data_IF_246926653146
#
_entry.id   IF_246926653146
#
_cell.length_a   1.000
_cell.length_b   1.000
_cell.length_c   1.000
_cell.angle_alpha   90.00
_cell.angle_beta   90.00
_cell.angle_gamma   90.00
#
_symmetry.space_group_name_H-M   'P 1'
#
loop_
_entity.id
_entity.type
_entity.pdbx_description
1 polymer ?
#
# COMPACT_ATOMS: atom_id res chain seq x y z
N UNK A 1 -35.52 19.35 -4.31
CA UNK A 1 -35.09 18.45 -4.83
C UNK A 1 -33.92 18.02 -3.94
N UNK A 2 -33.67 17.70 -3.00
CA UNK A 2 -32.56 17.94 -1.85
C UNK A 2 -31.59 16.69 -2.94
N UNK A 3 -30.29 17.22 -3.22
CA UNK A 3 -29.32 16.40 -3.10
C UNK A 3 -28.63 15.52 -2.87
N UNK A 4 -28.73 14.01 -2.51
CA UNK A 4 -27.97 13.08 -1.44
C UNK A 4 -26.87 13.27 -1.75
N UNK A 5 -25.61 13.96 -1.23
CA UNK A 5 -24.08 14.11 -1.41
C UNK A 5 -23.79 12.46 -0.45
N UNK A 6 -23.67 11.02 -1.22
CA UNK A 6 -22.88 10.00 -0.85
C UNK A 6 -21.36 10.51 -0.66
N UNK A 7 -21.27 11.06 0.54
CA UNK A 7 -20.24 10.97 1.51
C UNK A 7 -20.22 9.48 2.15
N UNK A 8 -19.73 8.80 1.40
CA UNK A 8 -19.00 7.37 1.93
C UNK A 8 -18.43 8.01 3.23
N UNK A 9 -18.94 7.55 5.10
CA UNK A 9 -18.26 7.69 5.56
C UNK A 9 -16.95 7.09 5.80
N UNK A 10 -15.69 7.83 6.10
CA UNK A 10 -14.23 7.60 5.76
C UNK A 10 -14.13 7.35 6.99
N UNK A 11 -14.74 6.08 7.70
CA UNK A 11 -14.07 5.22 9.09
C UNK A 11 -12.45 5.63 9.21
N UNK A 12 -12.23 6.32 10.22
CA UNK A 12 -11.37 6.25 11.25
C UNK A 12 -10.49 5.50 11.40
N UNK A 13 -9.75 4.78 10.60
CA UNK A 13 -8.76 3.49 10.89
C UNK A 13 -7.98 3.55 11.78
N UNK A 14 -7.43 2.61 12.97
CA UNK A 14 -7.09 3.16 14.30
C UNK A 14 -5.32 2.99 13.00
N UNK A 15 -4.60 4.23 13.35
CA UNK A 15 -3.12 4.49 12.53
C UNK A 15 -2.21 4.08 13.86
N UNK A 16 -1.53 3.02 13.52
CA UNK A 16 -0.43 2.64 14.27
C UNK A 16 0.28 3.69 13.57
N UNK A 17 1.53 3.67 14.67
CA UNK A 17 2.05 4.75 14.74
C UNK A 17 2.88 4.81 13.54
N UNK A 18 2.67 6.36 12.40
CA UNK A 18 3.20 6.37 11.64
C UNK A 18 4.93 6.47 11.59
N UNK A 19 5.31 5.56 11.44
CA UNK A 19 6.83 5.74 11.39
C UNK A 19 7.60 5.90 9.96
N UNK A 20 8.03 7.39 10.34
CA UNK A 20 8.97 7.95 9.41
C UNK A 20 9.68 7.25 8.80
N UNK A 21 10.06 7.03 7.09
CA UNK A 21 10.98 6.32 6.81
C UNK A 21 12.50 7.10 7.26
N UNK A 22 13.37 6.22 8.28
CA UNK A 22 14.58 6.41 8.39
C UNK A 22 15.40 6.94 6.84
N UNK A 23 16.10 7.33 7.54
CA UNK A 23 17.50 7.79 5.96
C UNK A 23 18.18 6.44 5.91
N UNK A 24 18.09 5.25 6.40
CA UNK A 24 19.21 3.82 5.79
C UNK A 24 18.06 3.58 4.89
N UNK A 25 16.75 3.42 5.65
CA UNK A 25 15.36 3.05 4.22
C UNK A 25 15.73 3.54 3.40
N UNK A 26 15.55 4.90 2.97
CA UNK A 26 15.16 5.72 2.19
C UNK A 26 16.71 5.52 1.10
N UNK A 27 18.00 5.07 1.63
CA UNK A 27 18.67 5.00 0.79
C UNK A 27 18.89 3.84 0.30
N UNK A 28 18.72 2.87 1.04
CA UNK A 28 18.40 1.32 0.09
C UNK A 28 16.91 1.02 -0.77
N UNK A 29 15.97 1.75 -0.22
CA UNK A 29 14.41 1.64 -1.57
C UNK A 29 15.32 2.29 -2.36
N UNK A 30 15.94 3.67 -2.29
CA UNK A 30 16.35 4.07 -3.10
C UNK A 30 17.29 3.23 -4.57
N UNK A 31 18.28 2.49 -3.97
CA UNK A 31 19.29 1.45 -4.47
C UNK A 31 18.66 -0.03 -4.93
N UNK A 32 17.56 0.00 -4.50
CA UNK A 32 16.37 -1.42 -5.08
C UNK A 32 15.51 -0.96 -6.21
N UNK A 33 14.78 0.57 -6.17
CA UNK A 33 14.40 1.29 -7.49
C UNK A 33 15.47 1.24 -8.58
N UNK A 34 16.45 1.79 -8.33
CA UNK A 34 17.63 2.26 -9.24
C UNK A 34 17.87 0.56 -9.92
N UNK A 35 17.88 -0.13 -9.43
CA UNK A 35 18.67 -1.85 -10.11
C UNK A 35 17.57 -2.23 -10.39
N UNK A 36 16.32 -2.12 -10.04
CA UNK A 36 14.97 -2.22 -11.24
C UNK A 36 14.76 -1.44 -12.57
N UNK A 37 14.98 -0.26 -12.29
CA UNK A 37 14.72 0.72 -13.48
C UNK A 37 15.92 0.09 -14.66
N UNK A 38 16.92 -0.18 -13.99
CA UNK A 38 17.94 -0.37 -14.86
C UNK A 38 18.04 -1.44 -15.80
N UNK A 39 17.09 -2.94 -14.46
CA UNK A 39 17.12 -3.86 -15.25
C UNK A 39 15.94 -4.21 -16.04
N UNK A 40 14.45 -3.37 -15.89
CA UNK A 40 13.68 -3.11 -17.19
C UNK A 40 14.33 -2.21 -18.28
N UNK A 41 15.04 -1.61 -18.15
CA UNK A 41 15.34 -1.19 -19.51
C UNK A 41 16.53 -1.77 -20.27
N UNK A 42 17.29 -2.84 -19.66
CA UNK A 42 18.12 -3.75 -20.23
C UNK A 42 17.77 -4.88 -20.68
N UNK A 43 15.81 -4.79 -20.37
CA UNK A 43 15.39 -5.74 -21.43
C UNK A 43 14.67 -5.29 -22.49
N UNK A 44 14.87 -3.61 -22.63
CA UNK A 44 14.14 -3.05 -23.59
C UNK A 44 12.72 -2.39 -23.46
N UNK A 45 12.37 -2.04 -22.10
CA UNK A 45 10.92 -1.73 -21.54
C UNK A 45 11.53 -0.62 -20.91
N UNK A 46 10.67 0.48 -20.49
CA UNK A 46 10.35 1.44 -19.85
C UNK A 46 9.33 1.89 -18.79
N UNK A 47 9.98 2.26 -17.33
CA UNK A 47 9.28 2.75 -16.24
C UNK A 47 9.49 4.30 -16.01
N UNK A 48 8.65 4.84 -15.74
CA UNK A 48 8.74 5.94 -14.85
C UNK A 48 8.36 5.98 -13.42
N UNK A 49 9.97 6.21 -12.68
CA UNK A 49 10.12 5.74 -11.05
C UNK A 49 9.58 7.05 -10.61
N UNK A 50 8.61 6.62 -9.76
CA UNK A 50 8.25 7.36 -8.74
C UNK A 50 8.86 7.46 -6.94
N UNK A 51 9.38 8.31 -6.59
CA UNK A 51 9.43 8.29 -5.10
C UNK A 51 8.69 8.41 -3.85
N UNK A 52 8.98 7.73 -3.20
CA UNK A 52 8.20 7.24 -1.99
C UNK A 52 8.14 8.19 -0.89
N UNK A 53 7.20 9.09 -0.63
CA UNK A 53 7.07 10.39 0.62
C UNK A 53 6.78 9.36 2.14
N UNK A 54 6.27 8.73 1.87
CA UNK A 54 5.72 7.70 3.11
C UNK A 54 5.05 6.03 2.78
N UNK A 55 4.98 5.44 3.76
CA UNK A 55 3.60 4.41 3.49
C UNK A 55 4.02 3.68 4.45
N UNK A 56 2.46 3.00 4.77
CA UNK A 56 2.06 2.10 6.14
C UNK A 56 1.03 1.29 5.69
N UNK A 57 0.48 0.55 7.23
CA UNK A 57 -0.65 -0.84 6.84
C UNK A 57 -1.38 0.07 7.05
N UNK A 58 -2.71 0.31 7.38
CA UNK A 58 -4.12 -0.22 7.93
C UNK A 58 -4.29 -0.87 8.06
N UNK A 59 -5.00 -1.09 9.65
CA UNK A 59 -5.69 -2.48 9.92
C UNK A 59 -7.45 -2.32 8.95
N UNK A 60 -8.03 -2.80 8.60
CA UNK A 60 -9.55 -2.94 8.39
C UNK A 60 -9.82 -3.72 9.37
N UNK A 61 -11.15 -3.82 9.79
CA UNK A 61 -11.61 -4.72 11.02
C UNK A 61 -13.40 -4.51 10.33
N UNK A 62 -13.83 -4.12 9.09
CA UNK A 62 -15.02 -3.70 8.47
C UNK A 62 -15.05 -5.67 7.83
N UNK A 63 -13.96 -6.39 8.01
CA UNK A 63 -14.75 -7.65 7.67
C UNK A 63 -14.46 -8.56 8.36
N UNK A 64 -15.00 -9.60 8.30
CA UNK A 64 -15.61 -10.92 9.07
C UNK A 64 -14.29 -11.50 9.59
N UNK A 65 -12.77 -11.56 8.33
CA UNK A 65 -11.44 -11.25 8.92
C UNK A 65 -10.57 -10.10 9.33
N UNK A 66 -10.33 -9.33 9.25
CA UNK A 66 -9.42 -8.35 9.50
C UNK A 66 -8.17 -8.44 8.20
N UNK A 67 -8.07 -7.19 7.80
CA UNK A 67 -7.26 -7.07 6.48
C UNK A 67 -6.42 -5.96 6.73
N UNK A 68 -5.18 -6.14 5.83
CA UNK A 68 -3.78 -5.24 5.90
C UNK A 68 -4.38 -4.19 4.27
N UNK A 69 -4.58 -2.95 4.68
CA UNK A 69 -4.44 -2.46 3.58
C UNK A 69 -2.94 -1.29 3.40
N UNK A 70 -2.29 -1.56 2.55
CA UNK A 70 -0.97 -1.10 1.82
C UNK A 70 -1.03 0.68 1.64
N UNK A 71 -1.12 1.38 2.49
CA UNK A 71 -1.13 2.72 2.38
C UNK A 71 0.37 3.66 2.09
N UNK A 72 0.58 3.71 0.66
CA UNK A 72 1.57 4.41 -0.48
C UNK A 72 1.67 5.46 -0.13
N UNK A 73 1.94 6.79 0.03
CA UNK A 73 2.17 8.25 -0.22
C UNK A 73 3.73 7.93 -1.41
N UNK A 74 3.11 9.03 -2.75
CA UNK A 74 3.90 8.84 -3.53
C UNK A 74 4.13 10.39 -4.13
N UNK A 75 5.13 10.65 -4.34
CA UNK A 75 5.26 12.43 -4.56
C UNK A 75 5.25 12.51 -6.10
N UNK A 76 4.50 12.55 -6.45
CA UNK A 76 3.37 12.61 -7.83
C UNK A 76 2.45 13.71 -7.56
N UNK A 77 2.90 14.48 -9.02
CA UNK A 77 1.19 14.93 -9.24
C UNK A 77 0.12 14.56 -9.90
N UNK A 78 0.57 12.90 -10.64
CA UNK A 78 -0.32 12.18 -11.15
C UNK A 78 -1.43 11.85 -10.47
N UNK A 79 -2.25 11.50 -11.22
CA UNK A 79 -4.01 11.42 -10.59
C UNK A 79 -3.74 9.96 -10.62
N UNK A 80 -3.71 9.32 -9.37
CA UNK A 80 -3.72 7.62 -8.82
C UNK A 80 -5.04 6.93 -8.73
N UNK A 81 -5.84 7.59 -9.26
CA UNK A 81 -7.18 6.82 -9.12
C UNK A 81 -7.43 7.01 -10.91
N UNK A 82 -6.57 6.89 -12.04
CA UNK A 82 -6.17 6.27 -12.88
C UNK A 82 -5.71 4.85 -13.42
N UNK A 83 -4.93 4.32 -11.77
CA UNK A 83 -4.17 3.11 -12.11
C UNK A 83 -5.46 2.08 -12.54
N UNK A 84 -4.92 1.08 -13.36
CA UNK A 84 -5.63 0.14 -13.92
C UNK A 84 -5.47 -1.37 -13.26
N UNK A 85 -4.67 -1.28 -12.85
CA UNK A 85 -3.78 -2.58 -12.56
C UNK A 85 -2.76 -2.05 -11.87
N UNK A 86 -2.15 -2.95 -10.77
CA UNK A 86 -0.95 -2.57 -10.19
C UNK A 86 -0.07 -4.62 -10.31
N UNK A 87 0.48 -4.32 -10.45
CA UNK A 87 1.68 -5.64 -10.81
C UNK A 87 2.70 -5.45 -9.56
N UNK A 88 3.31 -6.62 -8.65
CA UNK A 88 3.55 -6.87 -7.61
C UNK A 88 4.99 -7.59 -8.41
N UNK A 89 6.16 -7.20 -7.65
CA UNK A 89 7.59 -7.64 -7.56
C UNK A 89 7.31 -9.02 -6.77
N UNK A 90 8.06 -9.85 -6.95
CA UNK A 90 8.37 -10.67 -5.59
C UNK A 90 9.15 -10.23 -4.30
N UNK A 91 8.64 -10.77 -2.85
CA UNK A 91 9.19 -9.74 -2.02
C UNK A 91 10.47 -10.24 -1.63
N UNK A 92 11.05 -9.13 -1.26
CA UNK A 92 13.17 -8.77 -0.82
C UNK A 92 12.96 -8.34 0.69
N UNK A 93 13.38 -9.49 1.03
CA UNK A 93 13.41 -9.08 2.63
C UNK A 93 13.98 -7.99 3.15
N UNK A 94 13.82 -7.03 3.69
CA UNK A 94 14.83 -6.28 4.33
C UNK A 94 15.59 -5.88 5.50
N UNK A 95 16.67 -5.61 4.85
CA UNK A 95 17.66 -6.45 6.29
C UNK A 95 18.60 -5.72 7.48
N UNK A 96 17.33 -4.48 7.24
CA UNK A 96 17.55 -3.77 8.67
C UNK A 96 16.66 -3.65 9.74
N UNK A 97 15.33 -4.12 9.19
CA UNK A 97 14.53 -4.61 10.21
C UNK A 97 14.00 -6.20 9.98
N UNK A 98 13.41 -6.71 11.23
CA UNK A 98 13.22 -8.08 10.99
C UNK A 98 11.12 -7.56 10.69
N UNK A 99 10.66 -8.69 9.80
CA UNK A 99 9.31 -8.71 9.62
C UNK A 99 8.81 -7.70 8.69
N UNK A 100 10.08 -6.72 7.73
CA UNK A 100 10.02 -6.06 6.97
C UNK A 100 9.88 -6.62 5.66
N UNK A 101 9.40 -6.48 4.52
CA UNK A 101 9.66 -6.81 3.15
C UNK A 101 9.81 -5.66 1.87
N UNK A 102 10.23 -5.57 0.84
CA UNK A 102 10.54 -5.17 0.16
C UNK A 102 9.23 -5.52 -1.35
N UNK A 103 8.78 -4.60 -1.84
CA UNK A 103 8.46 -5.12 -3.62
C UNK A 103 8.48 -3.53 -4.12
N UNK A 104 8.68 -3.84 -5.68
CA UNK A 104 7.94 -2.84 -6.25
C UNK A 104 7.09 -3.18 -6.71
N UNK A 105 6.18 -1.95 -7.01
CA UNK A 105 4.65 -2.01 -7.59
C UNK A 105 4.78 -1.55 -9.09
N UNK A 106 4.31 -1.62 -10.23
CA UNK A 106 4.23 -1.63 -11.06
C UNK A 106 2.73 -1.45 -11.55
N UNK A 107 2.84 -0.07 -11.30
CA UNK A 107 1.37 0.79 -11.64
C UNK A 107 0.97 1.31 -13.09
N UNK A 108 -0.12 0.56 -13.84
CA UNK A 108 -0.41 0.51 -15.00
C UNK A 108 -1.63 1.86 -15.07
N UNK A 109 -1.25 2.39 -15.70
CA UNK A 109 -2.18 3.49 -16.15
C UNK A 109 -3.18 3.20 -17.92
N UNK A 110 -3.84 4.45 -18.39
CA UNK A 110 -3.81 4.49 -19.71
C UNK A 110 -2.93 5.19 -20.14
N UNK A 111 -1.56 5.83 -19.76
CA UNK A 111 -0.48 6.45 -20.22
C UNK A 111 0.49 5.01 -20.72
N UNK A 112 1.28 4.96 -21.79
CA UNK A 112 2.17 4.18 -22.36
C UNK A 112 3.27 3.84 -21.59
N UNK A 113 3.69 4.82 -20.96
CA UNK A 113 4.86 4.28 -20.00
C UNK A 113 4.18 4.28 -18.23
N UNK A 114 4.66 2.99 -17.57
CA UNK A 114 3.40 2.71 -16.55
C UNK A 114 4.87 3.46 -15.48
N UNK A 115 4.04 3.02 -14.21
CA UNK A 115 4.98 4.02 -13.36
C UNK A 115 5.66 2.57 -12.45
N UNK A 116 6.59 2.95 -11.87
CA UNK A 116 7.31 2.16 -10.56
C UNK A 116 7.34 3.25 -9.09
N UNK A 117 6.84 2.09 -8.51
CA UNK A 117 6.74 2.99 -6.89
C UNK A 117 7.46 1.45 -6.09
N UNK A 118 8.55 1.95 -5.38
CA UNK A 118 8.52 0.90 -4.23
C UNK A 118 7.94 0.81 -3.34
N UNK A 119 8.10 -0.04 -2.38
CA UNK A 119 7.26 -0.03 -1.21
C UNK A 119 7.58 -1.24 0.10
N UNK A 120 7.96 -0.49 0.89
CA UNK A 120 8.58 -1.28 1.83
C UNK A 120 7.35 -1.30 2.95
N UNK A 121 6.84 -2.39 3.48
CA UNK A 121 6.04 -3.18 4.31
C UNK A 121 6.73 -3.65 5.26
N UNK A 122 5.86 -4.11 6.46
CA UNK A 122 5.26 -4.74 7.93
C UNK A 122 4.55 -6.20 7.28
N UNK A 123 5.55 -7.48 7.26
CA UNK A 123 4.51 -8.93 6.72
C UNK A 123 3.73 -9.26 6.94
N UNK A 124 3.84 -9.09 9.32
CA UNK A 124 2.75 -9.05 10.13
C UNK A 124 2.89 -7.74 10.98
N UNK A 125 1.13 -7.55 10.48
CA UNK A 125 1.12 -6.79 11.83
C UNK A 125 0.11 -6.85 13.20
N UNK A 126 0.76 -6.91 14.33
CA UNK A 126 0.25 -7.12 15.70
C UNK A 126 -0.70 -5.74 16.03
N UNK A 127 -1.93 -5.84 15.83
CA UNK A 127 -2.58 -4.89 16.34
C UNK A 127 -4.18 -5.48 17.27
N UNK A 128 -4.11 -4.40 18.30
CA UNK A 128 -5.48 -4.60 18.86
C UNK A 128 -6.87 -4.27 18.49
N UNK A 129 -7.82 -5.26 17.75
CA UNK A 129 -8.91 -5.24 17.00
C UNK A 129 -9.99 -4.72 18.73
N UNK A 130 -10.78 -3.67 18.30
CA UNK A 130 -11.32 -2.79 19.11
C UNK A 130 -12.59 -4.02 19.45
N UNK A 131 -13.24 -3.42 20.61
CA UNK A 131 -14.33 -4.06 20.83
C UNK A 131 -15.42 -3.37 19.46
N UNK A 132 -16.54 -4.74 19.38
CA UNK A 132 -17.65 -4.48 18.62
C UNK A 132 -18.60 -5.01 18.96
N UNK A 133 -20.10 -4.63 18.36
CA UNK A 133 -21.86 -5.46 18.72
C UNK A 133 -21.66 -5.27 17.28
N UNK A 134 -22.58 -6.53 17.54
CA UNK A 134 -23.41 -7.02 16.16
C UNK A 134 -24.40 -7.96 16.65
N UNK A 135 -25.64 -6.56 16.48
CA UNK A 135 -26.95 -7.01 17.53
C UNK A 135 -27.12 -7.32 18.84
N UNK A 136 -27.12 -8.64 19.33
CA UNK A 136 -27.32 -8.63 20.80
C UNK A 136 -25.76 -9.44 21.19
N UNK A 137 -25.23 -9.63 20.10
CA UNK A 137 -23.88 -10.10 20.29
C UNK A 137 -22.51 -9.28 20.62
N UNK A 138 -21.81 -9.22 21.81
CA UNK A 138 -20.33 -8.61 21.92
C UNK A 138 -19.68 -9.18 21.47
N UNK A 139 -18.85 -8.58 21.27
CA UNK A 139 -17.09 -9.60 20.62
C UNK A 139 -16.06 -8.11 21.27
N UNK A 140 -15.70 -8.93 22.76
CA UNK A 140 -14.77 -8.07 23.74
C UNK A 140 -13.26 -7.76 22.38
N UNK A 141 -12.79 -6.97 22.79
CA UNK A 141 -10.96 -6.38 22.09
C UNK A 141 -10.31 -7.51 22.53
N UNK A 142 -9.46 -7.35 21.66
CA UNK A 142 -8.40 -9.22 21.35
C UNK A 142 -6.91 -8.61 20.28
N UNK A 143 -6.28 -9.04 20.50
CA UNK A 143 -4.65 -8.70 19.62
C UNK A 143 -5.18 -9.66 18.92
N UNK A 144 -4.76 -8.78 17.88
CA UNK A 144 -4.82 -10.38 16.55
C UNK A 144 -3.38 -9.49 15.44
N UNK A 145 -3.16 -10.90 14.89
CA UNK A 145 -2.05 -10.60 13.84
C UNK A 145 -2.44 -10.81 12.34
N UNK A 146 -2.80 -9.73 12.09
CA UNK A 146 -3.08 -9.13 10.07
C UNK A 146 -1.48 -9.64 8.95
N UNK A 147 -1.77 -10.64 8.87
CA UNK A 147 -0.82 -10.99 7.69
C UNK A 147 -1.29 -10.08 6.34
N UNK A 148 0.00 -9.77 5.98
CA UNK A 148 0.03 -8.65 4.88
C UNK A 148 0.03 -9.30 3.83
N UNK A 149 -0.91 -9.99 2.48
CA UNK A 149 -0.96 -10.45 1.19
C UNK A 149 -0.87 -9.47 0.51
N UNK A 150 -0.49 -8.34 0.42
CA UNK A 150 -0.31 -6.90 -0.79
C UNK A 150 -1.30 -7.35 -1.44
N UNK A 151 -2.50 -7.10 -1.12
CA UNK A 151 -4.22 -7.52 -1.68
C UNK A 151 -4.60 -5.77 -1.95
N UNK A 152 -4.92 -5.05 -0.97
CA UNK A 152 -5.43 -3.59 -0.68
C UNK A 152 -4.77 -2.81 -0.35
N UNK A 153 -4.74 -1.77 -1.74
CA UNK A 153 -3.60 -0.55 -1.20
C UNK A 153 -4.79 0.79 -1.20
N UNK A 154 -3.83 1.66 -0.65
CA UNK A 154 -4.74 3.13 -0.66
C UNK A 154 -3.72 3.90 -1.26
N UNK A 155 -3.18 4.02 -2.14
CA UNK A 155 -2.15 5.13 -2.84
C UNK A 155 -2.42 6.56 -2.81
N UNK A 156 -1.76 7.47 -2.21
CA UNK A 156 -1.70 8.99 -2.35
C UNK A 156 -1.10 9.25 -3.17
N UNK A 157 -0.97 10.18 -4.01
CA UNK A 157 -0.50 11.47 -4.70
C UNK A 157 0.02 12.66 -3.41
N UNK A 158 1.18 13.55 -3.82
CA UNK A 158 1.31 14.51 -3.03
C UNK A 158 0.53 15.95 -2.94
N UNK A 159 -0.43 15.49 -3.73
CA UNK A 159 -1.82 16.43 -3.46
C UNK A 159 -2.81 16.05 -2.37
N UNK A 160 -2.40 15.27 -1.63
CA UNK A 160 -3.63 14.41 -1.19
C UNK A 160 -4.65 13.42 -1.68
N UNK A 161 -4.62 13.39 -3.07
CA UNK A 161 -5.81 12.77 -3.80
C UNK A 161 -5.47 11.25 -3.99
N UNK A 162 -6.89 10.31 -2.75
CA UNK A 162 -6.50 9.21 -2.48
C UNK A 162 -7.17 8.13 -3.63
N UNK A 163 -6.72 7.05 -3.97
CA UNK A 163 -7.26 5.83 -4.58
C UNK A 163 -7.15 5.04 -3.87
N UNK A 164 -8.46 4.11 -4.05
CA UNK A 164 -7.86 2.72 -3.23
C UNK A 164 -7.71 1.48 -4.65
N UNK A 165 -7.04 0.83 -4.48
CA UNK A 165 -7.26 -0.22 -5.55
C UNK A 165 -6.94 -1.62 -4.26
N UNK A 166 -7.35 -2.77 -5.03
CA UNK A 166 -7.81 -3.98 -4.69
C UNK A 166 -6.93 -4.82 -5.82
N UNK A 167 -6.11 -6.03 -5.76
CA UNK A 167 -5.61 -7.07 -6.68
C UNK A 167 -6.41 -8.25 -6.21
N UNK A 168 -7.23 -8.31 -7.72
CA UNK A 168 -8.24 -9.91 -7.41
C UNK A 168 -7.23 -11.16 -8.22
N UNK A 169 -6.39 -10.90 -8.62
CA UNK A 169 -5.44 -11.73 -9.34
C UNK A 169 -3.91 -11.25 -9.55
N UNK A 170 -3.47 -12.23 -8.82
CA UNK A 170 -1.70 -12.01 -8.97
C UNK A 170 -1.24 -12.21 -10.21
N UNK A 171 -0.56 -11.58 -11.29
CA UNK A 171 -0.35 -11.91 -12.47
C UNK A 171 1.28 -11.68 -12.02
N UNK A 172 2.20 -13.17 -12.18
CA UNK A 172 3.11 -13.93 -11.87
C UNK A 172 4.23 -12.37 -13.32
N UNK A 173 5.09 -11.50 -12.80
CA UNK A 173 5.80 -10.80 -13.47
C UNK A 173 7.02 -11.65 -13.98
#
# INVERSE_FOLDING_TARGET
>A
MATHSNDADLQEYPVEAMEQIDIVAKEWIQAQSDKEVKRIRDVGSSVLPLKISNCGIIANFDNKKPKAINRVELDTNCDLSKVQQIMVSPPIPYPHKENFSYVNLILVTSQPIPFLAPYLYKTNLKVTQPEREEGDRKFPSKEVVIKNDLRDYLLINKQGVRARFTIHEYHSV
#
